data_IF_879316403023
#
_entry.id   IF_879316403023
#
_cell.length_a   1.000
_cell.length_b   1.000
_cell.length_c   1.000
_cell.angle_alpha   90.00
_cell.angle_beta   90.00
_cell.angle_gamma   90.00
#
_symmetry.space_group_name_H-M   'P 1'
#
loop_
_entity.id
_entity.type
_entity.pdbx_description
1 polymer ?
#
# COMPACT_ATOMS: atom_id res chain seq x y z
N UNK A 1 -21.71 23.12 -18.67
CA UNK A 1 -21.88 22.01 -19.19
C UNK A 1 -20.18 22.05 -18.42
N UNK A 2 -20.63 21.50 -17.14
CA UNK A 2 -19.23 21.61 -15.83
C UNK A 2 -18.74 20.42 -16.89
N UNK A 3 -17.42 20.64 -16.58
CA UNK A 3 -15.63 19.37 -17.16
C UNK A 3 -15.83 18.32 -16.07
N UNK A 4 -16.66 17.03 -16.96
CA UNK A 4 -16.30 15.83 -16.28
C UNK A 4 -15.31 15.54 -15.96
N UNK A 5 -14.48 14.86 -15.08
CA UNK A 5 -13.60 14.55 -14.59
C UNK A 5 -13.70 12.84 -14.00
N UNK A 6 -12.63 12.71 -14.64
CA UNK A 6 -12.13 10.62 -13.72
C UNK A 6 -11.51 10.50 -13.44
N UNK A 7 -11.87 9.65 -12.19
CA UNK A 7 -10.56 9.15 -11.78
C UNK A 7 -9.93 8.04 -12.88
N UNK A 8 -8.76 8.11 -13.07
CA UNK A 8 -7.92 7.21 -14.08
C UNK A 8 -6.82 6.70 -12.84
N UNK A 9 -6.94 5.08 -13.45
CA UNK A 9 -5.80 4.34 -12.15
C UNK A 9 -5.18 3.88 -13.21
N UNK A 10 -3.55 3.49 -12.87
CA UNK A 10 -2.78 2.78 -13.52
C UNK A 10 -2.50 1.58 -12.78
N UNK A 11 -2.57 0.35 -13.59
CA UNK A 11 -2.37 -0.53 -12.72
C UNK A 11 -0.43 -0.81 -12.89
N UNK A 12 -0.21 -1.62 -11.75
CA UNK A 12 1.03 -1.95 -11.41
C UNK A 12 1.61 -3.04 -12.73
N UNK A 13 2.41 -3.50 -13.39
CA UNK A 13 2.99 -4.32 -14.18
C UNK A 13 2.33 -5.58 -13.57
N UNK A 14 2.17 -6.26 -12.36
CA UNK A 14 1.82 -7.44 -11.71
C UNK A 14 0.35 -7.59 -11.51
N UNK A 15 -0.10 -6.01 -11.54
CA UNK A 15 -1.60 -6.39 -12.13
C UNK A 15 -2.32 -6.57 -13.29
N UNK A 16 -1.85 -6.94 -14.19
CA UNK A 16 -1.97 -6.65 -15.75
C UNK A 16 -3.28 -8.19 -15.89
N UNK A 17 -2.54 -8.88 -15.29
CA UNK A 17 -3.07 -10.09 -15.36
C UNK A 17 -4.31 -10.35 -14.10
N UNK A 18 -4.37 -9.46 -12.95
CA UNK A 18 -5.61 -8.89 -12.45
C UNK A 18 -6.46 -8.09 -11.91
N UNK A 19 -6.87 -7.29 -13.19
CA UNK A 19 -7.80 -6.38 -13.46
C UNK A 19 -9.19 -5.98 -12.65
N UNK A 20 -9.87 -7.47 -13.40
CA UNK A 20 -10.78 -7.95 -12.64
C UNK A 20 -10.91 -8.06 -11.08
N UNK A 21 -10.03 -8.46 -10.50
CA UNK A 21 -9.65 -8.49 -8.91
C UNK A 21 -9.59 -6.70 -8.40
N UNK A 22 -8.53 -5.85 -8.88
CA UNK A 22 -8.65 -4.53 -8.97
C UNK A 22 -9.77 -3.71 -8.87
N UNK A 23 -10.90 -4.24 -10.12
CA UNK A 23 -11.64 -3.10 -10.11
C UNK A 23 -12.68 -3.49 -9.47
N UNK A 24 -12.94 -5.16 -8.74
CA UNK A 24 -13.00 -5.21 -7.33
C UNK A 24 -13.05 -4.84 -6.06
N UNK A 25 -12.11 -4.50 -6.35
CA UNK A 25 -11.55 -4.18 -4.74
C UNK A 25 -12.11 -2.19 -5.07
N UNK A 26 -11.57 -1.78 -6.06
CA UNK A 26 -12.33 -0.30 -6.04
C UNK A 26 -13.81 -0.02 -5.48
N UNK A 27 -14.19 -1.09 -6.70
CA UNK A 27 -15.93 -0.93 -5.74
C UNK A 27 -15.56 -1.13 -4.67
N UNK A 28 -15.44 -1.70 -4.01
CA UNK A 28 -15.25 -2.23 -2.56
C UNK A 28 -14.98 -1.09 -1.22
N UNK A 29 -13.61 -0.08 -1.87
CA UNK A 29 -12.90 0.83 -1.08
C UNK A 29 -13.91 1.90 -1.17
N UNK A 30 -14.35 1.95 -2.51
CA UNK A 30 -15.31 3.55 -2.59
C UNK A 30 -16.49 3.17 -1.54
N UNK A 31 -17.17 2.14 -1.61
CA UNK A 31 -18.09 1.93 -0.47
C UNK A 31 -17.87 1.89 0.86
N UNK A 32 -16.12 1.30 0.90
CA UNK A 32 -16.04 1.46 2.49
C UNK A 32 -15.83 2.87 2.50
N UNK A 33 -15.15 3.32 2.36
CA UNK A 33 -15.31 4.89 2.50
C UNK A 33 -16.63 5.89 1.85
N UNK A 34 -17.50 5.85 2.39
CA UNK A 34 -18.69 6.01 1.11
C UNK A 34 -18.77 7.07 0.42
N UNK A 35 -17.91 6.95 -0.37
CA UNK A 35 -17.94 7.36 -2.08
C UNK A 35 -18.98 7.38 -3.08
N UNK A 36 -19.19 7.78 -3.83
CA UNK A 36 -20.46 7.30 -4.83
C UNK A 36 -20.09 7.40 -6.16
N UNK A 37 -20.29 6.44 -6.56
CA UNK A 37 -19.74 6.42 -8.53
C UNK A 37 -20.61 6.13 -9.05
N UNK A 38 -20.52 6.02 -10.57
CA UNK A 38 -21.64 5.67 -11.63
C UNK A 38 -21.10 4.34 -12.01
N UNK A 39 -19.80 4.45 -12.08
CA UNK A 39 -18.91 3.29 -13.21
C UNK A 39 -17.79 3.13 -12.69
N UNK A 40 -17.22 2.10 -12.60
CA UNK A 40 -15.47 1.58 -12.60
C UNK A 40 -15.61 0.68 -14.08
N UNK A 41 -14.50 0.83 -15.07
CA UNK A 41 -14.65 -0.51 -16.15
C UNK A 41 -13.32 0.18 -16.83
N UNK A 42 -12.87 -0.79 -17.72
CA UNK A 42 -11.38 -0.70 -18.05
C UNK A 42 -11.63 -0.15 -19.36
N UNK A 43 -10.64 0.60 -19.85
CA UNK A 43 -9.86 1.38 -20.64
C UNK A 43 -8.78 1.09 -21.54
N UNK A 44 -8.38 0.18 -22.25
CA UNK A 44 -7.09 -0.83 -22.49
C UNK A 44 -6.47 -1.01 -21.60
N UNK A 45 -4.74 -0.88 -20.92
CA UNK A 45 -4.45 -0.65 -19.51
C UNK A 45 -4.64 0.09 -18.47
N UNK A 46 -5.40 1.17 -18.34
CA UNK A 46 -6.30 1.90 -17.03
C UNK A 46 -7.64 1.33 -16.71
N UNK A 47 -7.73 1.86 -15.51
CA UNK A 47 -9.27 1.47 -15.30
C UNK A 47 -9.64 2.90 -14.88
N UNK A 48 -11.09 3.52 -15.58
CA UNK A 48 -11.42 4.72 -14.84
C UNK A 48 -12.76 4.30 -14.01
N UNK A 49 -12.80 5.37 -13.44
CA UNK A 49 -13.86 5.73 -12.24
C UNK A 49 -14.67 6.76 -12.14
N UNK A 50 -15.68 6.86 -13.13
CA UNK A 50 -16.88 7.99 -12.91
C UNK A 50 -17.37 8.20 -11.51
N UNK A 51 -17.24 8.91 -10.86
CA UNK A 51 -16.94 9.37 -9.21
C UNK A 51 -17.72 10.67 -8.92
N UNK A 52 -18.54 10.98 -8.46
CA UNK A 52 -19.09 12.24 -8.27
C UNK A 52 -17.87 13.33 -7.65
N UNK A 53 -17.40 12.95 -6.47
CA UNK A 53 -16.17 13.45 -6.57
C UNK A 53 -15.11 12.97 -6.41
N UNK A 54 -14.49 13.22 -7.48
CA UNK A 54 -13.27 12.37 -8.32
C UNK A 54 -11.99 12.86 -7.23
N UNK A 55 -11.72 13.81 -6.26
CA UNK A 55 -10.72 13.99 -5.26
C UNK A 55 -11.06 12.90 -4.10
N UNK A 56 -11.78 12.91 -3.39
CA UNK A 56 -12.05 12.28 -2.28
C UNK A 56 -12.19 10.27 -3.12
N UNK A 57 -12.52 10.13 -3.63
CA UNK A 57 -12.40 9.26 -4.75
C UNK A 57 -11.34 8.83 -5.14
N UNK A 58 -10.27 9.35 -5.39
CA UNK A 58 -8.88 9.13 -6.07
C UNK A 58 -7.85 8.67 -4.72
N UNK A 59 -8.43 9.37 -3.48
CA UNK A 59 -7.67 9.06 -2.20
C UNK A 59 -7.96 7.97 -1.52
N UNK A 60 -9.22 7.45 -1.76
CA UNK A 60 -10.32 6.57 -1.56
C UNK A 60 -9.06 5.03 -2.00
N UNK A 61 -9.05 5.69 -3.63
CA UNK A 61 -8.64 4.53 -4.05
C UNK A 61 -7.20 4.20 -3.93
N UNK A 62 -6.25 5.29 -3.39
CA UNK A 62 -4.88 5.26 -3.67
C UNK A 62 -4.55 4.31 -2.31
N UNK A 63 -5.13 3.88 -1.33
CA UNK A 63 -5.64 2.99 -0.20
C UNK A 63 -4.42 1.44 -0.71
N UNK A 64 -5.51 1.46 -2.03
CA UNK A 64 -5.41 0.02 -2.57
C UNK A 64 -3.81 -0.67 -2.92
N UNK A 65 -3.31 -1.69 -2.99
CA UNK A 65 -2.19 -2.49 -3.72
C UNK A 65 -2.96 -2.71 -5.36
N UNK A 66 -1.73 -2.49 -5.42
CA UNK A 66 -1.69 -2.99 -7.54
C UNK A 66 -2.15 -1.69 -8.43
N UNK A 67 -1.74 -0.58 -7.25
CA UNK A 67 -1.74 0.62 -8.62
C UNK A 67 -0.26 0.99 -8.19
N UNK A 68 0.14 1.91 -9.98
CA UNK A 68 1.16 2.43 -9.85
C UNK A 68 1.04 4.01 -9.68
N UNK A 69 0.34 4.10 -10.63
CA UNK A 69 0.07 5.78 -10.60
C UNK A 69 -1.79 5.80 -10.19
N UNK A 70 -2.24 7.53 -10.07
CA UNK A 70 -3.75 7.13 -10.47
C UNK A 70 -3.72 8.77 -10.20
N UNK A 71 -4.72 8.99 -10.73
CA UNK A 71 -4.58 10.82 -11.43
C UNK A 71 -6.34 11.07 -11.87
N UNK A 72 -6.61 12.26 -11.55
CA UNK A 72 -7.91 12.89 -12.00
C UNK A 72 -7.77 13.34 -13.38
N UNK A 73 -8.28 13.46 -14.43
CA UNK A 73 -8.37 13.47 -15.90
C UNK A 73 -9.40 13.86 -16.51
N UNK A 74 -9.52 14.98 -17.27
CA UNK A 74 -10.62 14.97 -18.35
C UNK A 74 -10.04 14.00 -19.54
N UNK A 75 -11.35 13.33 -20.38
CA UNK A 75 -11.47 12.83 -21.49
C UNK A 75 -11.90 13.18 -22.47
N UNK A 76 -10.99 12.93 -23.42
CA UNK A 76 -11.30 13.53 -24.74
C UNK A 76 -10.90 12.83 -25.70
N UNK A 77 -11.33 12.66 -27.06
CA UNK A 77 -11.18 11.70 -27.85
C UNK A 77 -9.81 11.63 -28.30
N UNK A 78 -9.57 10.28 -28.79
CA UNK A 78 -8.20 10.36 -29.37
C UNK A 78 -7.95 10.52 -30.51
N UNK A 79 -7.86 11.87 -30.43
CA UNK A 79 -7.81 12.80 -32.02
C UNK A 79 -6.86 13.90 -31.24
N UNK A 80 -5.71 14.12 -32.84
CA UNK A 80 -4.97 15.01 -32.53
C UNK A 80 -4.98 16.66 -32.07
N UNK A 81 -6.26 17.32 -32.91
CA UNK A 81 -6.37 18.21 -32.69
C UNK A 81 -6.91 18.72 -31.11
N UNK A 82 -7.93 17.54 -30.94
CA UNK A 82 -8.81 17.44 -29.61
C UNK A 82 -7.85 17.62 -28.26
N UNK A 83 -6.53 15.84 -28.52
CA UNK A 83 -5.77 16.17 -27.15
C UNK A 83 -4.83 17.29 -27.18
N UNK A 84 -4.50 17.82 -28.14
CA UNK A 84 -3.57 19.04 -28.29
C UNK A 84 -5.01 20.77 -27.78
N UNK A 85 -5.49 20.72 -27.89
CA UNK A 85 -6.62 21.84 -27.70
C UNK A 85 -6.94 21.35 -26.26
N UNK A 86 -7.38 20.26 -25.56
CA UNK A 86 -7.36 20.06 -24.06
C UNK A 86 -6.22 20.21 -22.99
N UNK A 87 -4.82 19.57 -23.31
CA UNK A 87 -3.59 20.21 -23.05
C UNK A 87 -3.39 21.49 -22.72
N UNK A 88 -3.64 22.23 -23.96
CA UNK A 88 -3.67 23.47 -24.16
C UNK A 88 -4.54 24.07 -23.08
N UNK A 89 -5.72 23.85 -23.15
CA UNK A 89 -6.10 24.25 -21.60
C UNK A 89 -6.18 24.04 -20.43
N UNK A 90 -5.96 22.70 -20.42
CA UNK A 90 -5.75 22.50 -18.78
C UNK A 90 -4.50 23.03 -18.46
N UNK A 91 -2.67 23.01 -19.21
CA UNK A 91 -2.18 23.61 -19.30
C UNK A 91 -1.63 25.23 -18.57
N UNK A 92 -2.79 25.96 -19.66
CA UNK A 92 -3.44 27.02 -19.39
C UNK A 92 -4.28 27.63 -18.46
N UNK A 93 -4.97 26.64 -17.46
CA UNK A 93 -5.42 26.91 -15.94
C UNK A 93 -4.29 26.73 -14.79
N UNK A 94 -3.54 25.51 -15.28
CA UNK A 94 -2.47 25.11 -14.14
C UNK A 94 -0.68 25.87 -13.54
N UNK A 95 -0.88 26.27 -14.75
CA UNK A 95 0.77 27.17 -14.80
C UNK A 95 0.33 28.77 -14.24
N UNK A 96 1.27 28.63 -13.56
CA UNK A 96 1.34 29.90 -12.77
C UNK A 96 2.49 30.77 -13.24
N UNK A 97 2.63 31.81 -13.05
CA UNK A 97 4.03 33.12 -13.48
C UNK A 97 5.09 32.11 -13.53
N UNK A 98 6.05 32.29 -14.53
CA UNK A 98 7.37 32.04 -14.41
C UNK A 98 7.21 30.53 -14.55
N UNK A 99 6.67 29.27 -13.79
CA UNK A 99 6.79 28.51 -13.84
C UNK A 99 7.24 27.46 -15.06
N UNK A 100 8.41 26.59 -14.94
CA UNK A 100 8.66 25.66 -16.55
C UNK A 100 7.90 24.51 -16.25
N UNK A 101 7.13 23.77 -17.55
CA UNK A 101 6.29 23.01 -17.66
C UNK A 101 7.08 22.08 -18.41
N UNK A 102 6.78 20.88 -18.65
CA UNK A 102 7.28 19.61 -19.37
C UNK A 102 5.65 19.19 -19.85
N UNK A 103 5.76 18.90 -21.01
CA UNK A 103 4.24 17.72 -21.31
C UNK A 103 4.69 16.38 -22.05
N UNK A 104 3.91 15.73 -21.56
CA UNK A 104 4.46 14.32 -21.59
C UNK A 104 3.14 13.23 -22.37
N UNK A 105 3.49 12.99 -23.15
CA UNK A 105 2.21 12.09 -23.90
C UNK A 105 2.30 10.61 -24.07
N UNK A 106 2.08 9.42 -23.06
CA UNK A 106 2.14 8.35 -23.08
C UNK A 106 0.87 7.32 -23.70
N UNK A 107 1.16 6.19 -24.10
CA UNK A 107 0.16 5.09 -24.61
C UNK A 107 0.17 4.79 -26.12
N UNK A 108 -1.09 4.89 -26.48
CA UNK A 108 -1.80 4.68 -28.34
C UNK A 108 -2.10 5.32 -28.80
N UNK A 109 -1.53 6.02 -29.78
CA UNK A 109 -1.45 7.33 -30.48
C UNK A 109 -2.63 6.52 -32.02
N UNK A 110 -3.38 7.12 -32.95
CA UNK A 110 -3.94 6.37 -33.55
C UNK A 110 -3.84 7.82 -34.92
N UNK A 111 -2.97 7.18 -35.87
CA UNK A 111 -2.57 8.27 -36.84
C UNK A 111 -1.61 9.52 -36.96
N UNK A 112 -1.01 9.28 -35.67
CA UNK A 112 0.08 10.23 -35.09
C UNK A 112 0.99 9.93 -34.28
N UNK A 113 2.13 10.58 -33.87
CA UNK A 113 3.22 10.22 -33.05
C UNK A 113 2.61 10.85 -31.56
N UNK A 114 2.57 10.59 -30.67
CA UNK A 114 3.11 10.99 -29.17
C UNK A 114 3.54 11.95 -29.07
N UNK A 115 4.96 12.39 -29.67
CA UNK A 115 5.84 13.12 -29.45
C UNK A 115 5.12 14.71 -30.69
N UNK A 116 4.41 14.57 -31.37
CA UNK A 116 3.74 15.73 -32.34
C UNK A 116 3.00 16.51 -31.23
N UNK A 117 1.63 16.11 -30.49
CA UNK A 117 1.12 16.45 -29.29
C UNK A 117 1.68 16.61 -28.87
N UNK A 118 2.98 16.42 -27.96
CA UNK A 118 4.20 17.46 -27.03
C UNK A 118 4.36 18.45 -27.44
N UNK A 119 4.71 18.48 -28.60
CA UNK A 119 5.40 19.58 -29.59
C UNK A 119 4.11 20.71 -29.82
N UNK A 120 2.85 20.20 -30.49
CA UNK A 120 2.24 20.82 -30.72
C UNK A 120 1.66 21.80 -29.95
N UNK A 121 1.43 21.32 -28.49
CA UNK A 121 0.73 21.39 -27.34
C UNK A 121 1.54 22.47 -26.41
N UNK A 122 2.90 22.43 -26.08
CA UNK A 122 3.99 23.10 -26.16
C UNK A 122 4.33 24.53 -26.82
N UNK A 123 4.08 24.68 -27.69
CA UNK A 123 3.63 25.58 -28.96
C UNK A 123 2.97 26.31 -28.21
N UNK A 124 1.46 25.55 -28.21
CA UNK A 124 0.16 26.56 -28.05
C UNK A 124 0.40 27.27 -26.81
N UNK A 125 0.70 26.17 -25.73
CA UNK A 125 0.69 26.76 -24.24
C UNK A 125 1.70 28.22 -24.44
N UNK A 126 3.20 28.20 -24.84
CA UNK A 126 3.91 29.05 -24.75
C UNK A 126 3.07 30.48 -25.51
N UNK A 127 2.48 30.25 -26.78
CA UNK A 127 1.60 31.25 -27.19
C UNK A 127 0.72 32.18 -26.21
N UNK A 128 -0.31 30.96 -26.10
CA UNK A 128 -1.41 31.08 -25.27
C UNK A 128 -0.77 31.91 -23.72
N UNK A 129 0.48 31.86 -22.89
CA UNK A 129 1.13 32.14 -21.71
C UNK A 129 2.28 32.77 -21.65
N UNK A 130 2.40 33.86 -23.14
CA UNK A 130 3.26 34.45 -23.19
C UNK A 130 3.53 35.26 -21.84
N UNK A 131 2.66 36.09 -21.84
CA UNK A 131 2.48 37.28 -21.42
C UNK A 131 2.67 36.87 -19.25
N UNK A 132 3.09 36.10 -19.01
CA UNK A 132 3.12 34.87 -17.95
C UNK A 132 4.18 34.63 -17.73
N UNK A 133 5.47 34.48 -18.52
CA UNK A 133 7.00 34.15 -18.94
C UNK A 133 6.33 32.43 -18.46
N UNK A 134 5.49 31.89 -18.56
CA UNK A 134 5.91 30.42 -19.04
C UNK A 134 6.87 29.76 -19.79
N UNK A 135 7.41 28.51 -19.62
CA UNK A 135 8.74 27.84 -20.34
C UNK A 135 8.53 26.74 -20.67
N UNK A 136 8.68 25.88 -21.34
CA UNK A 136 9.06 24.97 -21.52
C UNK A 136 10.26 24.43 -20.90
N UNK A 137 10.39 23.26 -19.93
CA UNK A 137 11.27 22.97 -19.06
C UNK A 137 11.71 21.43 -19.26
N UNK A 138 12.48 20.87 -19.33
CA UNK A 138 13.45 19.79 -19.98
C UNK A 138 12.71 18.29 -18.64
N UNK A 139 13.23 17.14 -18.67
CA UNK A 139 12.55 15.58 -18.12
C UNK A 139 14.12 15.74 -16.28
N UNK A 140 14.73 16.49 -16.74
CA UNK A 140 15.34 16.90 -15.40
C UNK A 140 14.88 18.07 -14.53
N UNK A 141 14.49 18.87 -15.24
CA UNK A 141 13.90 20.14 -15.01
C UNK A 141 12.62 21.07 -15.29
N UNK A 142 11.78 20.52 -14.35
CA UNK A 142 10.46 21.08 -14.56
C UNK A 142 9.48 21.35 -13.15
N UNK A 143 8.74 22.49 -13.06
CA UNK A 143 8.18 22.61 -11.99
C UNK A 143 6.81 21.88 -12.05
N UNK A 144 6.44 22.28 -13.04
CA UNK A 144 4.80 21.42 -13.91
C UNK A 144 4.45 20.61 -14.67
N UNK A 145 4.31 18.67 -14.54
CA UNK A 145 3.84 17.88 -15.38
C UNK A 145 2.65 18.03 -16.20
N UNK A 146 2.85 18.39 -17.39
CA UNK A 146 1.38 18.51 -18.30
C UNK A 146 1.11 16.86 -18.88
N UNK A 147 0.68 15.75 -17.99
CA UNK A 147 0.53 14.33 -18.75
C UNK A 147 -0.72 13.95 -18.89
N UNK A 148 -0.15 13.55 -20.49
CA UNK A 148 -1.57 12.62 -20.83
C UNK A 148 -1.51 11.30 -21.26
N UNK A 149 -2.38 10.69 -20.71
CA UNK A 149 -2.32 8.88 -21.54
C UNK A 149 -3.42 9.05 -22.12
N UNK A 150 -2.97 8.04 -23.70
CA UNK A 150 -3.84 7.99 -24.60
C UNK A 150 -3.82 6.02 -24.62
N UNK A 151 -5.65 5.93 -25.10
CA UNK A 151 -5.91 4.65 -25.00
C UNK A 151 -6.54 4.46 -26.59
N UNK A 152 -6.55 3.45 -27.05
CA UNK A 152 -7.34 2.84 -28.14
C UNK A 152 -8.30 4.65 -28.43
N UNK A 153 -9.15 4.76 -27.75
CA UNK A 153 -10.09 5.37 -28.22
C UNK A 153 -10.67 6.96 -27.51
N UNK A 154 -9.63 6.95 -26.40
CA UNK A 154 -9.87 7.96 -25.91
C UNK A 154 -7.93 8.63 -25.20
N UNK A 155 -8.00 9.98 -24.61
CA UNK A 155 -7.23 10.44 -24.08
C UNK A 155 -7.89 11.17 -22.99
N UNK A 156 -6.44 10.71 -21.96
CA UNK A 156 -7.03 11.52 -20.18
C UNK A 156 -6.24 12.59 -20.13
N UNK A 157 -6.32 13.63 -19.95
CA UNK A 157 -5.47 15.10 -20.03
C UNK A 157 -5.69 15.19 -18.41
N UNK A 158 -4.54 14.98 -17.81
CA UNK A 158 -4.38 14.95 -16.26
C UNK A 158 -3.85 16.52 -15.53
N UNK A 159 -5.16 16.43 -14.96
CA UNK A 159 -5.03 17.75 -13.75
C UNK A 159 -4.46 17.56 -12.41
N UNK A 160 -4.81 16.19 -12.32
CA UNK A 160 -3.92 15.78 -11.17
C UNK A 160 -3.21 14.33 -11.61
N UNK A 161 -1.81 14.03 -10.70
CA UNK A 161 -1.54 12.99 -10.85
C UNK A 161 -0.76 12.79 -9.32
N UNK A 162 -0.70 11.26 -8.49
CA UNK A 162 0.04 10.93 -7.47
C UNK A 162 0.40 9.97 -7.79
N UNK A 163 1.82 9.15 -7.17
CA UNK A 163 2.15 7.57 -7.10
C UNK A 163 0.93 6.59 -6.34
N UNK A 164 1.10 5.61 -7.08
CA UNK A 164 -0.05 4.54 -6.17
C UNK A 164 0.93 3.80 -5.06
N UNK A 165 0.15 2.57 -4.29
CA UNK A 165 0.98 2.01 -3.36
C UNK A 165 2.03 0.95 -3.51
N UNK A 166 1.85 0.32 -5.37
CA UNK A 166 2.78 -0.68 -5.85
C UNK A 166 1.80 -1.50 -5.76
N UNK A 167 2.72 -3.11 -5.22
CA UNK A 167 2.12 -4.51 -4.67
C UNK A 167 1.63 -4.84 -5.75
N UNK A 168 0.50 -5.69 -5.69
CA UNK A 168 -0.71 -6.42 -6.06
C UNK A 168 -1.73 -6.43 -5.55
N UNK A 169 -2.90 -6.58 -6.13
CA UNK A 169 -4.39 -5.84 -5.68
C UNK A 169 -4.65 -7.20 -4.87
N UNK A 170 -5.00 -6.81 -3.29
CA UNK A 170 -5.57 -7.49 -2.54
C UNK A 170 -6.29 -8.44 -3.17
N UNK A 171 -6.27 -9.76 -1.96
CA UNK A 171 -7.24 -10.88 -2.56
C UNK A 171 -6.39 -11.99 -3.43
N UNK A 172 -5.78 -11.39 -3.99
CA UNK A 172 -5.33 -11.76 -5.82
C UNK A 172 -4.77 -12.76 -5.68
N UNK A 173 -3.82 -13.62 -4.61
CA UNK A 173 -3.23 -14.76 -4.43
C UNK A 173 -4.63 -15.87 -3.81
N UNK A 174 -5.60 -15.52 -3.68
CA UNK A 174 -6.85 -16.43 -3.29
C UNK A 174 -6.20 -17.28 -2.12
N UNK A 175 -5.39 -16.56 -1.40
CA UNK A 175 -5.11 -17.55 0.25
C UNK A 175 -4.88 -16.66 1.18
N UNK A 176 -5.20 -16.95 2.01
CA UNK A 176 -4.83 -16.18 3.59
C UNK A 176 -3.63 -16.92 3.87
N UNK A 177 -3.31 -15.41 4.76
CA UNK A 177 -1.97 -15.43 5.69
C UNK A 177 -2.61 -15.15 7.27
N UNK A 178 -1.75 -15.74 7.90
CA UNK A 178 -1.57 -14.89 9.41
C UNK A 178 -0.17 -13.87 9.48
N UNK A 179 -0.25 -12.96 10.31
CA UNK A 179 0.83 -12.05 10.25
C UNK A 179 0.78 -11.52 12.11
N UNK A 180 2.06 -11.34 12.57
CA UNK A 180 1.60 -10.96 13.55
C UNK A 180 2.37 -9.65 13.68
N UNK A 181 1.68 -8.62 14.60
CA UNK A 181 2.51 -7.27 14.87
C UNK A 181 2.85 -7.00 16.26
N UNK A 182 4.02 -7.29 16.38
CA UNK A 182 4.59 -6.78 17.85
C UNK A 182 5.81 -5.67 17.57
N UNK A 183 6.25 -5.14 16.95
CA UNK A 183 7.52 -4.25 16.76
C UNK A 183 7.03 -3.60 15.38
N UNK A 184 8.45 -2.84 15.03
CA UNK A 184 8.02 -2.16 14.06
C UNK A 184 8.26 -3.20 12.23
N UNK A 185 9.30 -3.85 12.74
CA UNK A 185 9.86 -4.87 12.11
C UNK A 185 8.51 -5.93 11.52
N UNK A 186 7.69 -6.13 12.20
CA UNK A 186 6.40 -6.82 12.07
C UNK A 186 5.67 -6.15 11.91
N UNK A 187 5.18 -4.78 11.92
CA UNK A 187 4.62 -4.19 11.31
C UNK A 187 4.41 -4.06 9.80
N UNK A 188 6.07 -3.84 9.41
CA UNK A 188 6.26 -3.83 8.19
C UNK A 188 6.08 -5.08 7.22
N UNK A 189 6.24 -6.31 7.74
CA UNK A 189 6.47 -7.34 7.48
C UNK A 189 4.58 -7.15 7.14
N UNK A 190 3.83 -7.23 8.25
CA UNK A 190 2.78 -7.52 8.15
C UNK A 190 2.02 -6.55 7.00
N UNK A 191 2.45 -5.27 6.46
CA UNK A 191 2.18 -4.61 5.43
C UNK A 191 2.38 -5.23 4.24
N UNK A 192 3.75 -5.51 3.92
CA UNK A 192 4.37 -6.11 2.70
C UNK A 192 3.26 -7.61 2.39
N UNK A 193 3.13 -8.37 3.37
CA UNK A 193 2.12 -9.28 2.89
C UNK A 193 0.56 -8.81 2.16
N UNK A 194 -0.14 -8.12 2.57
CA UNK A 194 -0.93 -7.76 2.14
C UNK A 194 -0.25 -6.85 0.68
N UNK A 195 0.49 -6.26 0.52
CA UNK A 195 1.08 -5.82 -0.60
C UNK A 195 0.86 -6.80 -1.23
N UNK A 196 1.49 -7.81 -1.15
CA UNK A 196 1.76 -9.41 -2.23
C UNK A 196 0.58 -9.54 -2.22
N UNK A 197 -0.71 -9.31 -2.01
CA UNK A 197 -1.79 -9.72 -2.49
C UNK A 197 -2.63 -10.78 -1.43
N UNK A 198 -2.07 -11.33 -0.27
CA UNK A 198 -2.59 -12.14 0.90
C UNK A 198 -3.65 -11.59 1.69
N UNK A 199 -5.10 -12.06 1.64
CA UNK A 199 -5.98 -12.03 3.13
C UNK A 199 -5.22 -12.37 4.23
N UNK A 200 -5.22 -10.79 4.92
CA UNK A 200 -4.17 -11.32 6.13
C UNK A 200 -4.92 -11.28 7.10
N UNK A 201 -5.44 -12.20 8.49
CA UNK A 201 -5.27 -12.40 9.66
C UNK A 201 -4.44 -11.93 10.17
N UNK A 202 -4.63 -10.65 10.91
CA UNK A 202 -3.55 -9.82 11.80
C UNK A 202 -3.87 -10.12 13.64
N UNK A 203 -2.40 -10.62 14.04
CA UNK A 203 -2.47 -10.75 15.55
C UNK A 203 -1.63 -9.98 16.17
N UNK A 204 -2.05 -9.93 17.41
CA UNK A 204 -1.31 -8.42 17.94
C UNK A 204 -0.47 -9.49 19.22
N UNK A 205 0.61 -8.96 19.29
CA UNK A 205 1.32 -9.53 20.52
C UNK A 205 1.95 -8.53 21.29
N UNK A 206 2.24 -8.99 22.15
CA UNK A 206 2.82 -7.55 23.56
C UNK A 206 2.86 -7.75 24.67
N UNK A 207 4.13 -7.54 25.16
CA UNK A 207 4.78 -7.95 26.88
C UNK A 207 4.15 -6.82 27.85
N UNK A 208 3.85 -5.69 27.32
CA UNK A 208 3.34 -4.70 28.79
C UNK A 208 2.40 -4.04 28.32
N UNK A 209 1.55 -3.25 28.67
CA UNK A 209 -0.26 -2.83 28.08
C UNK A 209 1.10 -1.31 27.60
N UNK A 210 1.87 -0.49 28.55
CA UNK A 210 2.78 0.14 27.66
C UNK A 210 3.09 0.02 26.07
N UNK A 211 3.28 -1.01 25.60
CA UNK A 211 3.61 -1.28 24.13
C UNK A 211 2.50 -1.20 23.44
N UNK A 212 1.10 -1.12 24.15
CA UNK A 212 -0.08 -0.92 23.15
C UNK A 212 -0.65 0.11 22.28
N UNK A 213 -0.15 1.34 22.63
CA UNK A 213 -0.02 2.57 22.55
C UNK A 213 0.61 2.54 20.62
N UNK A 214 1.81 1.88 20.98
CA UNK A 214 2.13 1.99 19.77
C UNK A 214 2.15 1.11 19.23
N UNK A 215 1.69 -0.27 19.39
CA UNK A 215 1.46 -1.53 18.72
C UNK A 215 -0.42 -0.76 17.16
N UNK A 216 -1.14 -0.49 18.57
CA UNK A 216 -2.46 0.40 17.85
C UNK A 216 -1.94 1.46 16.80
N UNK A 217 -1.48 2.13 16.60
CA UNK A 217 -0.89 3.24 16.18
C UNK A 217 0.07 2.72 14.77
N UNK A 218 0.56 1.48 15.05
CA UNK A 218 0.67 0.90 13.64
C UNK A 218 -0.11 -0.01 12.95
N UNK A 219 -0.78 -0.90 13.52
CA UNK A 219 -2.36 -1.43 12.90
C UNK A 219 -3.06 -0.18 12.36
N UNK A 220 -3.35 0.93 13.08
CA UNK A 220 -4.38 2.33 12.08
C UNK A 220 -3.64 2.50 10.95
N UNK A 221 -2.12 2.57 10.52
CA UNK A 221 -2.20 2.64 9.38
C UNK A 221 -2.05 1.33 8.30
N UNK A 222 -2.35 0.24 9.04
CA UNK A 222 -1.76 -1.40 7.97
C UNK A 222 -3.33 -1.39 7.55
N UNK A 223 -4.45 -1.54 8.45
CA UNK A 223 -6.11 -1.58 8.92
C UNK A 223 -7.21 -1.56 7.08
N UNK A 224 -6.66 0.36 7.08
CA UNK A 224 -7.05 0.69 5.96
C UNK A 224 -7.34 0.05 4.52
N UNK A 225 -6.08 -0.53 4.44
CA UNK A 225 -5.35 -1.12 3.18
C UNK A 225 -6.16 -2.87 3.21
N UNK A 226 -7.09 -3.44 4.10
CA UNK A 226 -7.45 -4.05 3.68
C UNK A 226 -9.05 -4.20 3.69
N UNK A 227 -9.00 -4.34 2.20
CA UNK A 227 -10.72 -4.36 1.67
C UNK A 227 -11.79 -4.65 1.86
N UNK A 228 -12.41 -4.41 3.63
CA UNK A 228 -12.63 -5.17 4.61
C UNK A 228 -13.74 -3.91 4.95
N UNK A 229 -14.79 -4.12 5.36
CA UNK A 229 -15.72 -3.40 6.31
C UNK A 229 -14.82 -3.20 7.66
N UNK A 230 -14.96 -4.76 8.19
CA UNK A 230 -14.69 -5.23 9.05
C UNK A 230 -13.55 -5.62 9.84
N UNK A 231 -12.62 -5.82 10.82
CA UNK A 231 -11.60 -6.70 11.09
C UNK A 231 -11.57 -6.97 11.97
N UNK A 232 -11.43 -8.35 12.15
CA UNK A 232 -11.15 -9.19 13.48
C UNK A 232 -9.73 -9.11 14.28
N UNK A 233 -9.36 -8.46 15.07
CA UNK A 233 -7.83 -8.24 15.53
C UNK A 233 -7.76 -8.92 17.01
N UNK A 234 -6.54 -9.57 17.11
CA UNK A 234 -6.43 -10.56 18.17
C UNK A 234 -5.47 -10.24 19.07
N UNK A 235 -5.49 -10.19 20.46
CA UNK A 235 -3.96 -9.28 21.36
C UNK A 235 -3.60 -11.06 22.47
N UNK A 236 -2.64 -11.19 22.24
CA UNK A 236 -1.68 -11.84 23.00
C UNK A 236 -0.82 -11.07 23.99
N UNK A 237 -1.19 -11.31 24.95
CA UNK A 237 -0.03 -10.68 26.25
C UNK A 237 0.97 -12.11 26.17
N UNK A 238 2.25 -12.08 25.77
CA UNK A 238 3.15 -12.57 26.40
C UNK A 238 4.32 -12.05 27.19
N UNK A 239 4.07 -12.80 28.05
CA UNK A 239 4.66 -12.52 29.57
C UNK A 239 6.55 -13.22 29.74
N UNK A 240 7.34 -12.21 29.10
CA UNK A 240 8.44 -12.41 28.69
C UNK A 240 9.72 -11.18 29.39
N UNK A 241 10.61 -11.23 29.93
CA UNK A 241 11.17 -10.46 30.94
C UNK A 241 12.10 -9.35 29.53
N UNK A 242 11.95 -8.00 29.53
CA UNK A 242 12.23 -7.10 28.64
C UNK A 242 13.52 -7.05 28.50
N UNK A 243 14.35 -7.43 28.96
CA UNK A 243 16.08 -7.40 28.68
C UNK A 243 16.50 -7.94 27.73
N UNK A 244 17.44 -7.82 27.26
CA UNK A 244 18.36 -8.28 26.22
C UNK A 244 18.14 -8.63 24.94
N UNK A 245 19.05 -9.47 24.07
CA UNK A 245 18.75 -9.82 22.76
C UNK A 245 18.25 -11.74 23.11
N UNK A 246 18.71 -12.30 24.42
CA UNK A 246 18.00 -13.54 24.47
C UNK A 246 16.72 -13.35 24.24
N UNK A 247 16.12 -12.70 25.16
CA UNK A 247 14.73 -12.28 25.58
C UNK A 247 13.85 -12.48 24.71
N UNK A 248 14.65 -11.05 23.31
CA UNK A 248 13.60 -10.88 22.39
C UNK A 248 13.81 -12.33 21.54
N UNK A 249 14.79 -12.48 21.16
CA UNK A 249 14.37 -14.12 20.39
C UNK A 249 13.43 -15.00 21.24
N UNK A 250 13.60 -15.54 22.16
CA UNK A 250 12.52 -15.69 23.22
C UNK A 250 10.78 -16.00 22.66
N UNK A 251 10.49 -14.01 22.66
CA UNK A 251 9.78 -13.37 22.73
C UNK A 251 9.16 -13.91 21.29
N UNK A 252 9.68 -13.78 19.85
CA UNK A 252 9.72 -14.01 18.84
C UNK A 252 9.37 -15.51 18.48
N UNK A 253 10.37 -16.41 18.98
CA UNK A 253 10.42 -17.50 18.67
C UNK A 253 8.38 -17.93 19.26
N UNK A 254 8.61 -17.43 20.60
CA UNK A 254 6.47 -17.58 21.52
C UNK A 254 6.15 -16.64 20.45
N UNK A 255 5.85 -16.11 19.96
CA UNK A 255 5.15 -15.31 18.55
C UNK A 255 4.63 -16.37 17.15
N UNK A 256 5.87 -16.73 16.62
CA UNK A 256 5.85 -17.84 16.11
C UNK A 256 4.96 -19.22 16.34
N UNK A 257 5.13 -20.18 17.72
CA UNK A 257 4.13 -20.75 17.89
C UNK A 257 2.65 -20.49 18.12
N UNK A 258 2.57 -19.19 18.67
CA UNK A 258 1.11 -18.30 18.56
C UNK A 258 0.61 -18.24 17.55
N UNK A 259 1.39 -17.72 16.34
CA UNK A 259 0.69 -17.68 15.01
C UNK A 259 0.45 -19.32 14.25
N UNK A 260 1.43 -20.34 14.87
CA UNK A 260 0.97 -21.79 14.07
C UNK A 260 0.00 -22.24 15.03
N UNK A 261 -0.31 -21.82 16.16
CA UNK A 261 -1.67 -22.53 17.16
C UNK A 261 -2.58 -21.57 16.03
N UNK A 262 -2.87 -20.68 15.63
CA UNK A 262 -3.77 -19.60 15.29
C UNK A 262 -4.06 -19.87 13.44
N UNK A 263 -3.09 -20.16 13.35
CA UNK A 263 -3.31 -20.55 11.62
C UNK A 263 -3.67 -22.02 11.53
N UNK A 264 -3.59 -23.17 12.32
CA UNK A 264 -3.78 -24.17 12.13
C UNK A 264 -5.69 -24.20 12.68
N UNK A 265 -5.65 -23.45 13.84
CA UNK A 265 -7.52 -23.37 14.30
C UNK A 265 -8.37 -22.85 13.34
N UNK A 266 -7.48 -21.77 12.35
CA UNK A 266 -8.68 -21.09 11.09
C UNK A 266 -8.18 -21.13 9.84
N UNK A 267 -7.85 -22.84 9.95
CA UNK A 267 -7.42 -23.48 8.60
C UNK A 267 -6.37 -22.48 7.64
N UNK A 268 -5.49 -21.50 8.15
CA UNK A 268 -4.68 -20.92 7.65
C UNK A 268 -3.57 -21.54 7.06
N UNK A 269 -3.17 -21.76 5.38
CA UNK A 269 -1.97 -22.09 4.76
C UNK A 269 -1.04 -21.69 5.03
N UNK A 270 -0.75 -19.97 5.34
CA UNK A 270 0.45 -19.53 5.11
C UNK A 270 0.47 -18.91 6.57
N UNK A 271 1.65 -18.65 6.66
CA UNK A 271 2.80 -17.69 8.07
C UNK A 271 3.55 -17.19 7.87
N UNK A 272 3.47 -15.53 7.84
CA UNK A 272 4.13 -14.13 7.43
C UNK A 272 5.27 -13.88 8.29
N UNK A 273 6.30 -14.66 8.35
CA UNK A 273 7.37 -14.54 9.03
C UNK A 273 8.08 -12.95 9.02
N UNK A 274 8.09 -12.28 10.15
CA UNK A 274 9.01 -10.79 10.31
C UNK A 274 10.22 -11.08 10.49
N UNK A 275 10.76 -11.53 10.02
CA UNK A 275 12.20 -12.24 9.70
C UNK A 275 13.58 -11.34 8.71
N UNK A 276 14.02 -10.64 9.47
CA UNK A 276 14.73 -9.87 8.06
C UNK A 276 16.37 -10.31 8.11
N UNK A 277 17.27 -10.53 7.08
CA UNK A 277 18.46 -11.17 7.67
C UNK A 277 19.62 -9.90 8.02
N UNK A 278 18.91 -9.17 8.16
CA UNK A 278 19.58 -7.70 8.88
C UNK A 278 19.37 -7.86 10.48
N UNK A 279 18.54 -8.55 10.65
CA UNK A 279 17.89 -8.27 12.45
C UNK A 279 18.47 -9.77 13.15
N UNK A 280 18.05 -10.77 12.13
CA UNK A 280 18.44 -12.44 12.85
C UNK A 280 19.01 -12.79 12.43
N UNK A 281 20.08 -13.72 12.42
CA UNK A 281 20.63 -14.59 12.28
C UNK A 281 20.77 -15.55 11.13
N UNK A 282 20.88 -16.25 10.43
CA UNK A 282 20.54 -17.19 9.52
C UNK A 282 20.42 -18.83 9.78
N UNK A 283 20.93 -18.96 10.93
CA UNK A 283 20.18 -20.13 12.12
C UNK A 283 19.11 -20.26 12.42
N UNK A 284 18.54 -18.63 12.93
CA UNK A 284 17.46 -18.58 13.26
C UNK A 284 16.27 -19.07 12.26
N UNK A 285 16.55 -18.47 11.31
CA UNK A 285 15.65 -17.46 9.93
C UNK A 285 15.79 -19.54 9.33
N UNK A 286 16.09 -20.52 10.16
CA UNK A 286 16.20 -21.62 9.23
C UNK A 286 15.25 -22.39 10.18
N UNK A 287 15.53 -22.08 11.39
CA UNK A 287 15.27 -23.08 12.24
C UNK A 287 13.19 -22.51 12.11
N UNK A 288 13.14 -21.30 12.06
CA UNK A 288 11.57 -20.76 12.22
C UNK A 288 11.38 -21.32 10.69
N UNK A 289 11.66 -21.14 9.63
CA UNK A 289 10.93 -21.58 8.29
C UNK A 289 10.73 -23.16 8.49
N UNK A 290 11.83 -24.16 9.26
CA UNK A 290 11.87 -25.46 9.35
C UNK A 290 10.54 -25.84 10.11
N UNK A 291 9.93 -25.03 11.27
CA UNK A 291 9.33 -25.10 12.37
C UNK A 291 7.75 -24.74 11.62
N UNK A 292 7.58 -24.00 11.08
CA UNK A 292 6.22 -23.94 10.08
C UNK A 292 6.23 -24.82 9.03
N UNK A 293 7.11 -25.38 8.25
CA UNK A 293 6.96 -26.53 7.79
C UNK A 293 6.39 -27.72 8.64
N UNK A 294 7.15 -27.94 9.46
CA UNK A 294 6.66 -29.29 10.49
C UNK A 294 5.28 -29.21 11.21
N UNK A 295 4.75 -27.90 10.93
CA UNK A 295 3.42 -27.94 11.22
C UNK A 295 2.29 -27.76 9.98
N UNK A 296 2.90 -28.05 8.85
CA UNK A 296 1.91 -28.50 7.32
C UNK A 296 1.81 -27.27 7.20
N UNK A 297 2.27 -26.10 7.37
CA UNK A 297 2.40 -24.17 7.44
C UNK A 297 3.30 -24.13 5.96
N UNK A 298 3.13 -22.76 5.12
CA UNK A 298 3.90 -22.44 4.46
C UNK A 298 4.22 -20.85 4.98
N UNK A 299 5.83 -20.98 4.85
CA UNK A 299 6.47 -19.36 5.36
C UNK A 299 6.19 -18.56 4.29
N UNK A 300 6.07 -17.25 4.64
CA UNK A 300 6.18 -16.19 3.56
C UNK A 300 7.32 -15.51 4.40
N UNK A 301 8.35 -14.89 3.55
CA UNK A 301 9.63 -13.85 4.09
C UNK A 301 9.14 -12.56 3.43
N UNK A 302 8.75 -11.55 3.31
CA UNK A 302 8.47 -10.65 2.85
C UNK A 302 9.76 -9.68 2.90
N UNK A 303 10.33 -9.35 4.41
CA UNK A 303 11.57 -8.80 4.47
C UNK A 303 12.77 -9.66 4.16
N UNK A 304 13.03 -10.68 3.37
CA UNK A 304 14.06 -11.93 2.92
C UNK A 304 15.03 -11.09 1.84
N UNK A 305 14.57 -10.03 0.90
CA UNK A 305 15.68 -9.57 -0.01
C UNK A 305 15.44 -8.05 0.36
N UNK A 306 15.14 -6.98 1.75
CA UNK A 306 14.73 -5.86 1.83
C UNK A 306 16.27 -5.71 2.63
N UNK A 307 16.99 -4.34 2.09
CA UNK A 307 17.95 -3.62 2.41
C UNK A 307 17.64 -1.78 2.79
N UNK A 308 17.93 -0.96 1.68
CA UNK A 308 17.57 0.28 2.16
C UNK A 308 16.15 0.73 1.85
N UNK A 309 14.86 -0.69 1.09
CA UNK A 309 13.85 -0.44 1.04
C UNK A 309 12.96 -0.52 2.46
N UNK A 310 13.61 -1.45 3.52
CA UNK A 310 12.89 -1.26 4.94
C UNK A 310 12.17 0.06 5.21
N UNK A 311 13.20 0.73 4.97
CA UNK A 311 13.34 2.48 5.56
C UNK A 311 11.95 3.49 4.38
N UNK A 312 12.16 2.73 3.31
CA UNK A 312 11.22 3.81 2.44
C UNK A 312 9.68 2.99 2.93
N UNK A 313 9.92 1.62 3.19
CA UNK A 313 8.34 0.76 3.52
C UNK A 313 8.05 1.65 5.11
N UNK A 314 9.05 1.76 6.32
CA UNK A 314 9.14 2.64 7.49
C UNK A 314 8.00 3.53 7.05
N UNK A 315 8.21 4.79 6.36
CA UNK A 315 7.85 5.95 5.85
C UNK A 315 6.21 5.61 5.66
N UNK A 316 6.48 4.92 4.42
CA UNK A 316 5.42 4.74 3.69
C UNK A 316 3.63 4.54 4.60
N UNK A 317 3.97 3.50 5.88
CA UNK A 317 3.38 3.56 6.98
C UNK A 317 3.75 4.29 7.89
N UNK A 318 3.94 5.59 8.10
CA UNK A 318 4.48 6.70 8.86
C UNK A 318 5.12 6.39 9.98
N UNK A 319 6.03 5.52 10.21
CA UNK A 319 6.87 4.70 10.93
C UNK A 319 8.22 5.50 10.75
N UNK A 320 8.03 6.97 10.13
CA UNK A 320 9.82 7.50 10.16
C UNK A 320 10.11 7.93 11.31
N UNK A 321 9.13 8.59 12.82
CA UNK A 321 9.85 8.59 13.95
C UNK A 321 10.30 7.18 14.14
N UNK A 322 10.21 6.12 13.91
CA UNK A 322 10.55 4.97 14.73
C UNK A 322 11.74 4.36 13.76
N UNK A 323 12.32 4.93 13.46
CA UNK A 323 13.41 4.79 12.00
C UNK A 323 14.91 4.47 13.14
N UNK A 324 14.95 5.23 13.79
CA UNK A 324 16.06 4.73 15.20
C UNK A 324 15.98 3.27 15.84
N UNK A 325 14.96 3.41 16.04
CA UNK A 325 14.33 2.00 16.85
C UNK A 325 14.69 0.57 16.39
N UNK A 326 14.56 0.74 14.89
CA UNK A 326 14.73 -0.23 13.77
C UNK A 326 16.59 -0.51 13.40
N UNK A 327 17.30 0.81 13.62
CA UNK A 327 18.69 0.44 13.04
C UNK A 327 19.31 -0.17 14.75
N UNK A 328 18.47 0.37 15.48
CA UNK A 328 19.15 -0.81 17.10
C UNK A 328 19.07 -2.04 16.80
N UNK A 329 17.52 -2.69 16.55
CA UNK A 329 17.00 -4.07 15.90
C UNK A 329 18.42 -4.54 15.12
N UNK A 330 19.35 -4.13 14.16
CA UNK A 330 20.26 -4.83 13.64
C UNK A 330 21.29 -4.71 13.96
N UNK A 331 21.22 -4.50 15.30
CA UNK A 331 22.72 -5.20 16.06
C UNK A 331 22.14 -6.23 16.89
N UNK A 332 21.23 -7.34 16.48
CA UNK A 332 20.84 -8.14 17.31
C UNK A 332 21.22 -9.34 16.46
N UNK A 333 22.93 -9.52 16.77
CA UNK A 333 23.65 -11.02 16.12
C UNK A 333 23.65 -12.29 17.17
N UNK A 334 22.59 -12.93 17.50
CA UNK A 334 22.76 -14.04 18.11
C UNK A 334 22.88 -14.91 17.55
N UNK A 335 23.74 -16.06 17.52
CA UNK A 335 23.94 -17.23 16.88
C UNK A 335 22.95 -18.79 17.91
N UNK A 336 23.02 -17.90 18.65
CA UNK A 336 21.79 -19.35 19.84
C UNK A 336 20.79 -19.06 18.88
N UNK A 337 20.17 -20.36 19.07
CA UNK A 337 18.41 -20.54 18.82
C UNK A 337 17.56 -20.55 20.33
N UNK A 338 17.19 -19.80 20.86
CA UNK A 338 16.19 -20.02 22.16
C UNK A 338 14.71 -20.84 22.12
N UNK A 339 14.59 -21.51 22.48
CA UNK A 339 13.54 -22.03 23.07
C UNK A 339 12.62 -21.46 23.76
N UNK A 340 11.45 -21.27 23.03
CA UNK A 340 10.26 -20.23 24.14
C UNK A 340 9.92 -21.98 24.84
N UNK A 341 9.10 -21.45 26.18
CA UNK A 341 8.63 -22.45 27.12
C UNK A 341 7.14 -22.53 26.47
N UNK A 342 6.85 -23.69 26.33
CA UNK A 342 5.36 -23.94 26.37
C UNK A 342 4.12 -23.23 27.12
N UNK A 343 4.63 -23.16 28.67
CA UNK A 343 3.84 -22.43 29.51
C UNK A 343 3.76 -21.06 29.17
N UNK A 344 4.76 -20.26 28.65
CA UNK A 344 4.61 -18.80 28.25
C UNK A 344 3.46 -18.69 26.85
N UNK A 345 3.37 -19.88 26.00
CA UNK A 345 2.39 -19.52 25.22
C UNK A 345 1.30 -20.50 25.10
N UNK A 346 1.38 -21.46 26.08
CA UNK A 346 -0.41 -21.45 26.65
C UNK A 346 -0.65 -20.51 27.76
N UNK A 347 -0.19 -19.50 28.30
CA UNK A 347 -0.37 -18.33 29.19
C UNK A 347 -0.97 -17.42 27.85
N UNK A 348 -0.22 -16.83 27.03
CA UNK A 348 -0.48 -16.25 25.54
C UNK A 348 -1.84 -16.66 25.49
N UNK A 349 -1.84 -17.68 24.80
CA UNK A 349 -3.39 -18.45 24.20
C UNK A 349 -4.54 -18.19 25.47
N UNK A 350 -4.04 -18.32 26.41
CA UNK A 350 -5.39 -18.45 27.47
C UNK A 350 -5.83 -16.54 27.79
N UNK A 351 -4.52 -16.08 27.58
CA UNK A 351 -5.10 -14.26 27.32
C UNK A 351 -5.46 -13.43 26.27
N UNK A 352 -5.87 -14.43 25.31
CA UNK A 352 -5.85 -13.59 23.64
C UNK A 352 -7.54 -12.99 24.32
N UNK A 353 -7.60 -11.53 23.42
CA UNK A 353 -8.65 -10.70 23.59
C UNK A 353 -8.57 -10.45 22.14
N UNK A 354 -10.35 -10.77 21.57
CA UNK A 354 -10.82 -10.39 20.22
C UNK A 354 -11.45 -9.11 20.25
N UNK A 355 -11.20 -7.98 19.25
CA UNK A 355 -12.01 -6.81 18.63
C UNK A 355 -12.58 -6.87 17.39
N UNK A 356 -13.23 -6.08 17.49
CA UNK A 356 -14.03 -6.15 15.79
C UNK A 356 -13.98 -4.39 15.73
N UNK A 357 -12.71 -4.34 14.77
CA UNK A 357 -12.66 -2.77 14.10
C UNK A 357 -13.26 -2.63 12.59
N UNK A 358 -14.49 -1.72 12.69
CA UNK A 358 -15.01 -1.14 11.80
C UNK A 358 -13.78 -0.46 10.86
N UNK A 359 -13.85 -0.59 9.49
CA UNK A 359 -12.92 0.44 8.32
C UNK A 359 -13.85 1.26 7.53
N UNK A 360 -14.14 2.61 7.83
CA UNK A 360 -15.02 3.90 7.04
C UNK A 360 -13.88 5.16 7.33
N UNK A 361 -14.29 6.00 6.74
CA UNK A 361 -13.39 7.70 7.02
C UNK A 361 -13.90 8.39 8.05
N UNK A 362 -15.02 7.62 9.14
CA UNK A 362 -15.52 8.07 10.33
C UNK A 362 -15.46 6.95 11.40
N UNK A 363 -14.67 6.10 11.05
CA UNK A 363 -14.58 5.16 12.24
C UNK A 363 -13.28 5.75 13.32
N UNK A 364 -13.43 6.63 13.75
CA UNK A 364 -12.43 6.32 14.99
C UNK A 364 -12.76 5.48 16.18
N UNK A 365 -12.65 3.77 15.76
CA UNK A 365 -12.58 2.80 17.06
C UNK A 365 -11.54 3.31 17.98
N UNK A 366 -11.69 3.73 19.37
CA UNK A 366 -10.55 3.32 20.04
C UNK A 366 -10.43 1.86 20.61
N UNK A 367 -9.23 1.62 19.71
CA UNK A 367 -9.42 -0.41 20.03
C UNK A 367 -8.13 -0.35 21.73
N UNK A 368 -8.08 0.90 22.24
CA UNK A 368 -7.26 1.20 23.03
C UNK A 368 -8.29 0.89 24.56
N UNK A 369 -9.47 1.69 24.27
CA UNK A 369 -10.32 2.11 25.29
C UNK A 369 -11.55 0.31 24.87
N UNK A 370 -11.65 -0.69 23.90
CA UNK A 370 -11.94 -1.69 23.61
C UNK A 370 -10.94 -2.91 24.39
N UNK A 371 -9.44 -2.60 25.20
CA UNK A 371 -8.85 -3.05 25.67
C UNK A 371 -8.90 -3.37 26.96
N UNK A 372 -9.26 -2.23 27.81
CA UNK A 372 -9.89 -2.13 29.29
C UNK A 372 -10.60 -3.24 29.31
#
# INVERSE_FOLDING_TARGET
>A
MGDISYVVVFPTVFSKNKIPQLITNIKKILKIQNQEFKSVKRDGDVILVDANDPVFSSAAINLLFGIEKIAIARQVKNDFQKVVSEITTVGGNLLLKGERFLVKVEGTSKGFFTKDIEIAATSNIIEKKANMGARPGTEENFDKLLYTYLTKNNGYVCIFSDKGQGGIPYQSQNKNAICSVYDEISAISCFETIKQGFDSKIIICYRQKSELMNLVKMINQIIPRLVKQEVVLEFFNVKINQAGTRNYLIFVNSILEIMLHEAKSNNISHVSLALSPLVFSTNFIDYSMKRVFQKDRLPIMPLSGVDTKLFEEAKEIGLEKQIPKLEKLFQINSNEIQNSSNKDVDFALKSKKSITVRIGPNNVHDILDSLE
#
